data_IF_858724121426
#
_entry.id   IF_858724121426
#
_cell.length_a   1.000
_cell.length_b   1.000
_cell.length_c   1.000
_cell.angle_alpha   90.00
_cell.angle_beta   90.00
_cell.angle_gamma   90.00
#
_symmetry.space_group_name_H-M   'P 1'
#
loop_
_entity.id
_entity.type
_entity.pdbx_description
1 polymer ?
#
# COMPACT_ATOMS: atom_id res chain seq x y z
N UNK A 1 1.61 -3.11 17.95
CA UNK A 1 2.21 -1.50 17.10
C UNK A 1 0.90 -1.33 16.72
N UNK A 2 0.62 0.11 17.45
CA UNK A 2 -0.23 0.92 16.87
C UNK A 2 0.45 1.77 15.41
N UNK A 3 -0.38 1.65 14.78
CA UNK A 3 0.09 2.91 13.43
C UNK A 3 -1.09 3.37 13.02
N UNK A 4 -0.26 4.82 12.62
CA UNK A 4 -1.35 5.76 12.44
C UNK A 4 -1.20 6.30 11.66
N UNK A 5 -2.22 5.86 10.20
CA UNK A 5 -2.19 6.28 8.90
C UNK A 5 -1.44 7.68 8.56
N UNK A 6 -0.27 7.97 7.73
CA UNK A 6 0.47 8.61 7.27
C UNK A 6 -0.37 9.97 6.81
N UNK A 7 -0.31 11.06 7.77
CA UNK A 7 -1.49 12.29 7.52
C UNK A 7 -1.28 13.08 6.44
N UNK A 8 -0.22 12.68 5.31
CA UNK A 8 0.23 13.70 4.44
C UNK A 8 -0.65 12.97 2.92
N UNK A 9 -1.62 11.82 2.99
CA UNK A 9 -2.02 11.01 1.98
C UNK A 9 -3.25 10.96 1.85
N UNK A 10 -4.01 12.09 1.10
CA UNK A 10 -5.43 12.11 0.87
C UNK A 10 -5.98 11.30 0.09
N UNK A 11 -6.37 9.99 0.51
CA UNK A 11 -7.29 8.76 0.04
C UNK A 11 -9.07 8.97 -0.19
N UNK A 12 -9.26 9.29 -1.06
CA UNK A 12 -10.76 9.85 -1.20
C UNK A 12 -11.77 8.63 -1.23
N UNK A 13 -10.94 7.25 -1.23
CA UNK A 13 -11.33 5.88 -1.19
C UNK A 13 -12.31 5.59 0.16
N UNK A 14 -13.08 5.37 0.24
CA UNK A 14 -14.18 4.59 1.29
C UNK A 14 -13.96 3.24 2.19
N UNK A 15 -13.78 2.14 1.46
CA UNK A 15 -12.72 1.12 2.09
C UNK A 15 -11.89 0.99 1.83
N UNK A 16 -11.14 0.48 2.76
CA UNK A 16 -10.09 -0.11 3.14
C UNK A 16 -9.35 -0.77 1.81
N UNK A 17 -10.30 -1.51 1.47
CA UNK A 17 -9.87 -2.31 -0.08
C UNK A 17 -9.64 -1.73 -0.90
N UNK A 18 -10.55 -0.70 -1.22
CA UNK A 18 -10.75 0.10 -2.38
C UNK A 18 -9.64 1.63 -2.06
N UNK A 19 -9.15 1.55 -0.84
CA UNK A 19 -7.73 2.87 -0.55
C UNK A 19 -6.76 1.50 -0.89
N UNK A 20 -6.34 0.51 -0.46
CA UNK A 20 -5.01 -0.11 -1.22
C UNK A 20 -5.00 -0.30 -2.69
N UNK A 21 -6.37 -0.57 -3.29
CA UNK A 21 -6.44 -1.10 -4.81
C UNK A 21 -6.24 0.64 -5.63
N UNK A 22 -6.35 1.35 -5.12
CA UNK A 22 -6.14 2.62 -5.61
C UNK A 22 -4.89 3.24 -5.17
N UNK A 23 -3.97 3.06 -4.28
CA UNK A 23 -2.79 3.21 -3.82
C UNK A 23 -2.06 2.49 -4.54
N UNK A 24 -1.73 1.22 -4.45
CA UNK A 24 -1.01 0.61 -5.72
C UNK A 24 -1.54 0.97 -6.97
N UNK A 25 -2.46 0.76 -7.64
CA UNK A 25 -2.91 1.67 -9.02
C UNK A 25 -2.28 2.42 -9.16
N UNK A 26 -2.35 4.04 -8.84
CA UNK A 26 -1.52 5.52 -8.36
C UNK A 26 0.01 4.99 -8.33
N UNK A 27 0.69 4.09 -7.58
CA UNK A 27 1.83 4.09 -7.40
C UNK A 27 2.46 3.26 -9.32
N UNK A 28 1.82 2.35 -9.46
CA UNK A 28 2.01 1.33 -10.80
C UNK A 28 2.01 1.88 -11.93
N UNK A 29 1.50 3.36 -11.95
CA UNK A 29 0.87 4.06 -13.05
C UNK A 29 1.98 4.99 -13.10
N UNK A 30 1.73 5.49 -11.96
CA UNK A 30 3.78 6.75 -11.94
C UNK A 30 4.73 5.44 -12.21
N UNK A 31 5.17 4.73 -11.69
CA UNK A 31 6.37 3.58 -11.88
C UNK A 31 6.48 3.34 -13.12
N UNK A 32 5.43 3.49 -14.03
CA UNK A 32 5.22 3.09 -15.72
C UNK A 32 5.06 4.75 -16.70
N UNK A 33 5.11 5.13 -16.00
CA UNK A 33 5.57 6.70 -16.56
C UNK A 33 7.29 7.49 -16.44
N UNK A 34 8.03 7.06 -17.90
CA UNK A 34 8.77 7.71 -17.85
C UNK A 34 9.58 8.69 -17.14
N UNK A 35 8.42 9.96 -17.69
CA UNK A 35 8.50 11.33 -16.70
C UNK A 35 9.05 10.73 -15.37
N UNK A 36 8.47 9.96 -14.72
CA UNK A 36 8.41 9.79 -12.91
C UNK A 36 9.40 8.71 -12.77
N UNK A 37 9.68 7.59 -13.58
CA UNK A 37 10.49 6.47 -13.38
C UNK A 37 11.84 6.93 -14.79
N UNK A 38 12.50 7.45 -15.05
CA UNK A 38 13.07 7.65 -16.16
C UNK A 38 14.41 6.54 -15.83
N UNK A 39 14.13 5.52 -16.26
CA UNK A 39 14.88 4.28 -16.70
C UNK A 39 14.66 3.01 -16.25
N UNK A 40 13.09 3.14 -15.37
CA UNK A 40 12.66 1.97 -14.62
C UNK A 40 13.25 1.47 -13.60
N UNK A 41 14.25 2.17 -13.30
CA UNK A 41 14.82 1.94 -12.41
C UNK A 41 13.87 1.72 -10.83
N UNK A 42 13.41 1.52 -10.52
CA UNK A 42 12.54 1.57 -9.39
C UNK A 42 11.38 0.68 -9.68
N UNK A 43 10.50 -0.03 -9.37
CA UNK A 43 9.38 -0.83 -9.20
C UNK A 43 9.04 -1.40 -7.92
N UNK A 44 8.78 -1.11 -7.27
CA UNK A 44 7.95 -1.14 -5.83
C UNK A 44 6.63 -1.67 -5.93
N UNK A 45 6.04 -1.54 -7.14
CA UNK A 45 4.71 -2.88 -7.50
C UNK A 45 4.67 -3.38 -8.70
N UNK A 46 4.92 -4.54 -8.04
CA UNK A 46 4.67 -5.46 -9.60
C UNK A 46 3.29 -6.25 -9.88
N UNK A 47 2.06 -5.79 -10.25
CA UNK A 47 0.80 -6.10 -10.23
C UNK A 47 0.27 -6.21 -11.76
N UNK A 48 -0.79 -6.91 -12.15
CA UNK A 48 -1.13 -7.78 -13.17
C UNK A 48 -3.07 -7.44 -12.81
N UNK A 49 -3.68 -7.08 -13.95
CA UNK A 49 -5.48 -7.00 -13.74
C UNK A 49 -5.83 -8.05 -15.01
N UNK A 50 -6.59 -9.26 -14.40
CA UNK A 50 -7.17 -10.40 -14.85
C UNK A 50 -8.74 -9.71 -15.03
N UNK A 51 -9.06 -9.02 -16.18
CA UNK A 51 -10.96 -8.86 -16.63
C UNK A 51 -11.64 -9.96 -16.36
N UNK A 52 -11.30 -11.47 -16.41
CA UNK A 52 -12.06 -12.35 -17.25
C UNK A 52 -12.51 -12.80 -15.50
N UNK A 53 -11.57 -13.07 -14.42
CA UNK A 53 -12.03 -13.19 -13.08
C UNK A 53 -11.83 -11.88 -12.25
N UNK A 54 -11.55 -10.52 -12.69
CA UNK A 54 -11.82 -9.32 -11.70
C UNK A 54 -10.88 -9.68 -10.82
N UNK A 55 -9.58 -10.27 -11.19
CA UNK A 55 -8.59 -9.64 -9.81
C UNK A 55 -7.32 -8.77 -10.13
N UNK A 56 -7.22 -8.18 -8.99
CA UNK A 56 -6.20 -7.35 -9.34
C UNK A 56 -4.98 -7.57 -7.96
N UNK A 57 -3.60 -8.45 -8.54
CA UNK A 57 -3.03 -8.97 -7.51
C UNK A 57 -1.27 -8.69 -8.26
N UNK A 58 -0.51 -8.64 -7.04
CA UNK A 58 0.81 -8.62 -7.56
C UNK A 58 1.66 -9.03 -6.67
N UNK A 59 3.01 -8.19 -6.80
CA UNK A 59 3.83 -8.21 -5.19
C UNK A 59 4.19 -6.85 -4.68
N UNK A 60 4.63 -6.20 -4.19
CA UNK A 60 5.09 -5.19 -3.42
C UNK A 60 6.61 -5.50 -2.68
N UNK A 61 7.17 -4.36 -2.81
CA UNK A 61 8.65 -4.41 -1.89
C UNK A 61 8.80 -3.00 -2.07
N UNK A 62 8.65 -2.73 -0.50
CA UNK A 62 9.07 -1.51 0.22
C UNK A 62 10.51 -1.50 0.68
N UNK A 63 11.62 -0.62 0.77
CA UNK A 63 12.09 0.00 1.10
C UNK A 63 11.75 1.10 2.49
N UNK A 64 12.48 0.41 3.71
CA UNK A 64 12.37 1.21 4.39
C UNK A 64 13.98 1.53 5.28
N UNK A 65 13.39 1.84 6.14
CA UNK A 65 14.58 2.20 7.05
C UNK A 65 14.74 2.02 8.25
N UNK A 66 15.12 1.36 9.14
CA UNK A 66 14.88 1.15 10.46
C UNK A 66 15.49 1.56 11.73
N UNK A 67 15.23 2.56 12.24
CA UNK A 67 16.20 3.42 13.25
C UNK A 67 16.21 2.87 14.65
N UNK A 68 16.64 2.78 15.06
CA UNK A 68 17.17 2.06 16.77
C UNK A 68 17.16 3.83 17.55
N UNK A 69 15.93 3.90 18.53
CA UNK A 69 16.21 4.88 18.81
C UNK A 69 16.25 4.81 20.73
N UNK A 70 16.50 3.80 21.05
CA UNK A 70 17.16 3.12 22.50
C UNK A 70 16.64 2.07 23.07
N UNK A 71 16.77 1.81 24.54
CA UNK A 71 16.73 0.18 24.87
C UNK A 71 15.26 -0.47 24.94
N UNK A 72 13.97 0.04 24.05
CA UNK A 72 12.92 -0.09 23.66
C UNK A 72 12.28 0.28 23.08
N UNK A 73 12.84 1.54 21.80
CA UNK A 73 12.54 2.54 21.14
C UNK A 73 12.71 1.97 19.59
N UNK A 74 11.98 2.18 18.63
CA UNK A 74 12.52 1.98 16.89
C UNK A 74 10.92 2.48 16.26
N UNK A 75 11.80 3.18 15.25
CA UNK A 75 11.00 3.76 14.42
C UNK A 75 11.31 3.14 13.20
N UNK A 76 10.45 2.89 12.13
CA UNK A 76 10.42 2.76 10.73
C UNK A 76 9.90 3.86 9.66
N UNK A 77 10.84 3.76 8.61
CA UNK A 77 11.07 5.38 7.89
C UNK A 77 10.83 4.30 6.69
N UNK A 78 9.62 4.75 5.69
CA UNK A 78 9.32 4.16 4.72
C UNK A 78 10.18 5.61 3.61
N UNK A 79 11.45 5.20 2.66
CA UNK A 79 11.94 6.37 2.10
C UNK A 79 10.80 6.30 0.52
N UNK A 80 10.34 8.12 0.05
CA UNK A 80 9.70 7.82 -0.70
C UNK A 80 10.84 8.23 -1.95
N UNK A 81 10.80 7.66 -3.01
CA UNK A 81 11.78 7.53 -4.33
C UNK A 81 11.84 8.26 -4.75
N UNK A 82 9.80 8.99 -4.74
CA UNK A 82 9.52 10.26 -5.56
C UNK A 82 9.24 11.34 -4.65
N UNK A 83 9.77 11.64 -3.76
CA UNK A 83 9.60 12.66 -2.71
C UNK A 83 10.12 14.35 -3.43
N UNK A 84 10.82 14.55 -4.57
CA UNK A 84 11.13 15.51 -5.18
C UNK A 84 9.39 15.58 -6.38
N UNK A 85 8.63 15.48 -6.26
CA UNK A 85 7.86 15.71 -7.12
C UNK A 85 6.59 15.80 -6.55
N UNK A 86 5.76 16.84 -6.13
CA UNK A 86 4.47 17.23 -6.01
C UNK A 86 3.49 16.52 -6.96
N UNK A 87 2.67 15.41 -6.32
CA UNK A 87 1.91 14.67 -7.45
C UNK A 87 0.65 15.73 -7.54
N UNK A 88 0.03 16.27 -8.44
CA UNK A 88 -1.38 16.84 -8.67
C UNK A 88 -2.19 15.85 -9.94
N UNK A 89 -3.33 15.43 -9.37
CA UNK A 89 -4.05 14.66 -10.08
C UNK A 89 -4.81 15.66 -11.42
N UNK A 90 -4.85 15.38 -12.66
CA UNK A 90 -5.32 15.50 -13.58
C UNK A 90 -6.35 14.90 -13.43
N UNK A 91 -7.93 15.62 -14.11
CA UNK A 91 -9.30 15.39 -13.89
C UNK A 91 -10.03 14.51 -13.44
N UNK A 92 -9.34 13.03 -13.04
CA UNK A 92 -9.59 12.35 -12.43
C UNK A 92 -10.11 11.95 -11.07
N UNK A 93 -9.55 12.67 -10.11
CA UNK A 93 -10.30 12.58 -9.03
C UNK A 93 -9.64 11.48 -7.96
N UNK A 94 -8.80 11.88 -7.57
CA UNK A 94 -8.35 10.63 -6.50
C UNK A 94 -7.20 10.40 -5.45
N UNK A 95 -6.70 11.96 -5.46
CA UNK A 95 -5.94 12.19 -4.42
C UNK A 95 -5.09 13.10 -4.03
N UNK A 96 -3.87 13.68 -3.68
CA UNK A 96 -2.80 14.38 -3.17
C UNK A 96 -1.96 13.71 -2.25
N UNK A 97 -0.30 13.84 -2.11
CA UNK A 97 0.13 13.76 -0.76
C UNK A 97 1.66 12.79 -1.12
N UNK A 98 2.52 14.00 -0.70
CA UNK A 98 4.30 13.64 0.05
C UNK A 98 4.59 12.53 0.98
N UNK A 99 3.19 11.10 0.97
CA UNK A 99 3.67 10.23 1.56
C UNK A 99 3.15 8.74 1.28
N UNK A 100 2.86 8.38 -0.11
CA UNK A 100 1.93 7.12 -0.69
C UNK A 100 2.58 6.11 -0.48
N UNK A 101 4.07 6.37 -0.15
CA UNK A 101 5.03 4.94 0.33
C UNK A 101 4.17 4.49 1.40
N UNK A 102 4.20 5.70 2.90
CA UNK A 102 4.19 4.98 3.88
C UNK A 102 2.43 4.92 4.39
N UNK A 103 1.59 5.34 3.49
CA UNK A 103 0.16 5.50 3.22
C UNK A 103 -0.21 3.79 2.74
N UNK A 104 0.89 3.15 1.44
CA UNK A 104 0.70 2.14 1.02
C UNK A 104 0.80 0.79 2.12
N UNK A 105 2.40 1.00 2.74
CA UNK A 105 2.18 0.19 3.54
C UNK A 105 1.43 -0.04 4.84
N UNK A 106 0.59 0.82 5.58
CA UNK A 106 -0.27 1.16 6.47
C UNK A 106 -1.33 0.88 6.41
N UNK A 107 -1.48 1.03 5.14
CA UNK A 107 -3.19 0.23 4.39
C UNK A 107 -3.17 -1.18 4.34
N UNK A 108 -2.10 -1.87 3.42
CA UNK A 108 -2.39 -2.93 3.24
C UNK A 108 -1.90 -4.05 4.47
N UNK A 109 -0.97 -3.39 5.68
CA UNK A 109 -0.90 -3.85 6.43
C UNK A 109 -1.86 -4.06 7.82
N UNK A 110 -2.84 -2.60 7.24
CA UNK A 110 -4.04 -2.62 8.08
C UNK A 110 -5.19 -3.66 7.72
N UNK A 111 -5.01 -4.17 6.36
CA UNK A 111 -5.77 -4.81 5.63
C UNK A 111 -5.73 -6.39 6.00
N UNK A 112 -4.36 -6.49 5.72
CA UNK A 112 -3.71 -7.92 6.27
C UNK A 112 -4.44 -8.52 7.72
N UNK A 113 -4.02 -7.18 8.86
CA UNK A 113 -4.48 -7.70 10.33
C UNK A 113 -5.70 -7.67 10.33
N UNK A 114 -6.91 -7.09 9.55
CA UNK A 114 -8.48 -6.74 10.05
C UNK A 114 -8.89 -8.42 8.84
N UNK A 115 -8.48 -8.93 7.75
CA UNK A 115 -8.13 -10.15 7.32
C UNK A 115 -8.44 -11.13 8.09
N UNK A 116 -7.30 -11.31 9.19
CA UNK A 116 -7.16 -12.05 9.99
C UNK A 116 -8.10 -12.17 11.82
N UNK A 117 -9.09 -11.18 11.52
CA UNK A 117 -9.49 -10.89 12.39
C UNK A 117 -10.82 -11.27 12.47
N UNK A 118 -11.87 -12.19 13.08
CA UNK A 118 -13.30 -12.57 13.20
C UNK A 118 -13.99 -11.40 13.07
N UNK A 119 -13.53 -10.42 13.91
CA UNK A 119 -14.86 -9.20 14.22
C UNK A 119 -14.68 -8.69 12.67
N UNK A 120 -14.17 -8.24 12.02
CA UNK A 120 -13.94 -7.55 10.35
C UNK A 120 -14.27 -8.27 9.21
N UNK A 121 -13.42 -10.01 9.71
CA UNK A 121 -13.69 -10.76 8.30
C UNK A 121 -14.69 -11.74 8.68
N UNK A 122 -15.92 -11.56 9.07
CA UNK A 122 -17.43 -12.26 9.37
C UNK A 122 -17.31 -13.07 8.14
N UNK A 123 -17.17 -12.97 6.66
CA UNK A 123 -17.40 -14.47 5.89
C UNK A 123 -16.39 -15.39 6.13
N UNK A 124 -15.39 -14.68 6.56
CA UNK A 124 -14.57 -15.90 6.81
C UNK A 124 -13.16 -16.04 5.46
N UNK A 125 -12.67 -15.24 4.61
CA UNK A 125 -12.42 -14.72 3.40
C UNK A 125 -11.33 -15.29 3.69
N UNK A 126 -10.44 -15.82 2.37
CA UNK A 126 -9.88 -16.13 2.94
C UNK A 126 -8.50 -14.92 2.70
N UNK A 127 -7.38 -14.55 3.33
CA UNK A 127 -6.73 -13.62 3.53
C UNK A 127 -5.71 -13.36 2.10
N UNK A 128 -6.20 -11.99 1.31
CA UNK A 128 -6.13 -11.13 0.36
C UNK A 128 -4.37 -10.95 0.19
N UNK A 129 -3.90 -10.52 1.79
CA UNK A 129 -2.52 -9.99 2.13
C UNK A 129 -1.76 -11.09 2.36
N UNK A 130 -0.93 -11.68 1.69
CA UNK A 130 0.13 -12.41 1.63
C UNK A 130 1.56 -12.61 2.00
N UNK A 131 2.60 -13.60 2.30
CA UNK A 131 3.65 -13.58 2.19
C UNK A 131 4.40 -12.09 2.89
N UNK A 132 3.83 -11.66 3.77
CA UNK A 132 4.41 -10.43 4.32
C UNK A 132 5.48 -11.04 5.53
N UNK A 133 6.86 -10.51 4.57
CA UNK A 133 8.30 -10.81 5.26
C UNK A 133 8.96 -9.21 5.32
N UNK A 134 9.83 -9.45 6.60
CA UNK A 134 10.43 -8.40 6.69
C UNK A 134 11.46 -9.00 6.79
N UNK A 135 12.56 -8.20 5.65
CA UNK A 135 14.15 -8.80 5.58
C UNK A 135 15.35 -7.44 5.43
N UNK A 136 15.91 -7.63 6.60
CA UNK A 136 16.85 -7.07 7.17
C UNK A 136 18.17 -6.65 5.78
N UNK A 137 18.54 -5.75 5.06
CA UNK A 137 19.23 -5.88 3.93
C UNK A 137 21.28 -5.71 4.59
N UNK A 138 21.39 -5.07 5.38
CA UNK A 138 22.85 -5.37 6.21
C UNK A 138 22.68 -6.28 7.35
N UNK A 139 24.21 -6.26 7.57
CA UNK A 139 24.48 -7.56 8.63
C UNK A 139 24.23 -6.70 9.92
N UNK A 140 24.08 -7.79 10.73
CA UNK A 140 23.74 -7.46 12.14
C UNK A 140 25.22 -7.47 12.84
N UNK A 141 24.63 -6.13 12.99
CA UNK A 141 25.64 -5.24 13.70
C UNK A 141 25.55 -5.17 15.26
N UNK A 142 26.36 -4.75 16.44
CA UNK A 142 25.83 -5.05 17.44
C UNK A 142 25.82 -4.05 18.40
N UNK A 143 25.24 -2.72 17.53
CA UNK A 143 25.48 -1.53 18.14
C UNK A 143 23.98 -1.09 17.67
N UNK A 144 23.28 0.08 18.08
CA UNK A 144 21.79 0.73 17.75
C UNK A 144 22.48 1.51 16.49
N UNK A 145 22.48 1.32 15.19
CA UNK A 145 22.53 1.83 14.32
C UNK A 145 21.13 1.86 13.47
N UNK A 146 21.18 2.15 12.36
CA UNK A 146 20.00 2.65 11.61
C UNK A 146 19.98 1.54 10.22
N UNK A 147 19.22 0.49 10.42
CA UNK A 147 19.06 -0.69 9.56
C UNK A 147 18.39 -0.41 8.06
N UNK A 148 18.72 -0.61 6.83
CA UNK A 148 17.84 -0.86 5.92
C UNK A 148 17.05 -2.29 5.89
N UNK A 149 15.86 -2.31 5.36
CA UNK A 149 14.81 -3.13 5.10
C UNK A 149 14.38 -3.25 3.84
N UNK A 150 13.80 -4.33 3.79
CA UNK A 150 12.55 -4.52 2.73
C UNK A 150 11.22 -5.00 3.39
N UNK A 151 10.19 -4.33 3.81
CA UNK A 151 9.20 -5.15 3.87
C UNK A 151 8.49 -5.35 2.21
N UNK A 152 8.32 -6.90 2.63
CA UNK A 152 7.58 -7.67 0.70
C UNK A 152 5.92 -8.17 1.96
N UNK A 153 5.25 -8.62 0.68
CA UNK A 153 3.93 -8.45 0.75
C UNK A 153 3.60 -8.80 -0.80
N UNK A 154 2.44 -10.16 -1.23
CA UNK A 154 1.77 -10.44 -2.14
C UNK A 154 0.35 -9.96 -1.80
N UNK A 155 -0.14 -9.73 -2.68
CA UNK A 155 -1.59 -9.34 -2.54
C UNK A 155 -2.83 -9.78 -3.97
N UNK A 156 -3.75 -9.87 -3.72
CA UNK A 156 -4.91 -10.25 -4.59
C UNK A 156 -6.29 -10.30 -4.22
N UNK A 157 -6.90 -8.69 -4.82
CA UNK A 157 -7.68 -7.61 -4.42
C UNK A 157 -8.70 -8.02 -5.30
N UNK A 158 -10.05 -8.95 -5.31
CA UNK A 158 -11.33 -8.58 -6.19
C UNK A 158 -11.18 -7.11 -5.94
N UNK A 159 -11.73 -6.65 -7.46
CA UNK A 159 -12.29 -5.64 -8.27
C UNK A 159 -13.50 -5.88 -8.98
N UNK A 160 -14.31 -4.86 -9.53
CA UNK A 160 -15.28 -4.63 -10.23
C UNK A 160 -15.22 -3.15 -11.36
N UNK A 161 -15.52 -3.41 -12.46
CA UNK A 161 -15.85 -2.53 -13.56
C UNK A 161 -17.05 -1.90 -13.49
N UNK A 162 -17.51 -0.64 -13.30
CA UNK A 162 -18.46 0.37 -13.43
C UNK A 162 -18.69 1.06 -14.34
N UNK A 163 -19.24 0.54 -15.38
CA UNK A 163 -19.58 1.60 -16.65
C UNK A 163 -21.33 2.45 -16.83
N UNK A 164 -20.56 4.01 -16.85
CA UNK A 164 -21.02 4.57 -16.36
C UNK A 164 -21.37 5.40 -17.60
N UNK A 165 -22.36 6.56 -17.81
CA UNK A 165 -22.50 7.72 -18.72
C UNK A 165 -21.08 8.52 -19.17
N UNK A 166 -20.04 9.05 -17.80
CA UNK A 166 -19.23 9.74 -17.87
C UNK A 166 -17.78 8.37 -17.84
N UNK A 167 -17.61 7.36 -18.10
CA UNK A 167 -16.52 6.62 -18.42
C UNK A 167 -16.81 5.30 -16.98
N UNK A 168 -15.45 4.70 -17.66
CA UNK A 168 -15.52 3.33 -16.73
C UNK A 168 -14.64 3.27 -15.34
N UNK A 169 -15.08 3.18 -14.78
CA UNK A 169 -14.41 3.23 -13.29
C UNK A 169 -14.16 1.99 -12.47
N UNK A 170 -12.78 1.67 -11.62
CA UNK A 170 -12.74 0.73 -11.73
C UNK A 170 -12.13 0.16 -9.86
N UNK A 171 -12.83 -0.19 -9.28
CA UNK A 171 -12.71 -0.34 -7.79
C UNK A 171 -12.77 -1.51 -7.14
N UNK A 172 -12.36 -1.45 -5.94
CA UNK A 172 -12.03 -3.09 -5.07
C UNK A 172 -13.41 -3.44 -4.66
N UNK A 173 -13.73 -4.66 -4.99
CA UNK A 173 -15.10 -5.31 -4.07
C UNK A 173 -14.70 -5.30 -2.48
N UNK A 174 -15.83 -4.51 -1.89
CA UNK A 174 -15.45 -4.96 -0.20
C UNK A 174 -15.54 -5.62 0.43
N UNK A 175 -15.14 -6.62 0.83
CA UNK A 175 -14.55 -8.01 1.22
C UNK A 175 -14.82 -7.79 3.17
N UNK A 176 -14.55 -6.96 4.04
CA UNK A 176 -14.19 -6.69 5.20
C UNK A 176 -15.59 -5.93 5.82
N UNK A 177 -15.94 -6.11 6.77
CA UNK A 177 -17.15 -4.75 7.34
C UNK A 177 -16.60 -4.50 8.73
N UNK A 178 -16.99 -3.35 9.33
CA UNK A 178 -17.36 -2.59 10.04
C UNK A 178 -16.42 -1.14 10.28
N UNK A 179 -16.14 -0.86 11.36
CA UNK A 179 -15.52 0.60 11.08
C UNK A 179 -13.90 0.27 12.35
N UNK A 180 -12.93 0.78 11.23
CA UNK A 180 -11.47 0.39 11.92
C UNK A 180 -10.96 1.05 12.59
N UNK A 181 -10.81 0.57 13.96
CA UNK A 181 -9.89 1.83 15.12
C UNK A 181 -8.56 2.19 14.20
N UNK A 182 -8.66 3.73 14.58
CA UNK A 182 -7.69 4.57 14.17
C UNK A 182 -7.25 4.51 12.37
N UNK A 183 -8.68 4.64 11.93
CA UNK A 183 -9.05 4.67 10.26
C UNK A 183 -10.32 5.09 9.97
N UNK A 184 -10.47 6.69 10.04
CA UNK A 184 -11.93 7.27 9.78
C UNK A 184 -11.36 8.61 8.61
#
# INVERSE_FOLDING_TARGET
>A
MNFTPGAGATVQATSLENQCYSIARSIQSFERTAKHNPGEEINMITSSSDDDTQIFSGNCEVYAEHKVLGSFYSSIYYRDPYSSLIWDEGEDGQGTANHWVEALVERFLALATFERNETYNVSGTEPKITNIEWRMLDNFLTLPINHNCILSFEFSLDYKIINSSNGTITEAVPYLSGVYPGWS
#
